data_IF_883110858456
#
_entry.id   IF_883110858456
#
_cell.length_a   1.000
_cell.length_b   1.000
_cell.length_c   1.000
_cell.angle_alpha   90.00
_cell.angle_beta   90.00
_cell.angle_gamma   90.00
#
_symmetry.space_group_name_H-M   'P 1'
#
loop_
_entity.id
_entity.type
_entity.pdbx_description
1 polymer ?
#
# COMPACT_ATOMS: atom_id res chain seq x y z
N UNK A 1 16.48 -40.08 -7.09
CA UNK A 1 17.89 -39.48 -7.43
C UNK A 1 17.18 -38.24 -6.25
N UNK A 2 17.91 -37.61 -5.27
CA UNK A 2 17.45 -36.92 -4.17
C UNK A 2 17.38 -35.32 -4.67
N UNK A 3 16.45 -34.51 -4.42
CA UNK A 3 16.43 -33.06 -5.14
C UNK A 3 17.84 -32.60 -3.93
N UNK A 4 18.67 -32.24 -4.26
CA UNK A 4 19.79 -31.50 -3.92
C UNK A 4 18.87 -30.13 -3.41
N UNK A 5 18.65 -29.90 -1.68
CA UNK A 5 18.95 -28.92 -1.41
C UNK A 5 19.24 -27.78 -1.79
N UNK A 6 19.14 -26.79 -2.89
CA UNK A 6 19.63 -25.62 -3.57
C UNK A 6 20.03 -24.81 -2.25
N UNK A 7 21.28 -24.81 -1.80
CA UNK A 7 21.72 -24.31 -0.28
C UNK A 7 21.66 -22.38 -1.27
N UNK A 8 20.86 -21.37 -0.89
CA UNK A 8 20.61 -20.36 -1.48
C UNK A 8 21.73 -19.95 -1.35
N UNK A 9 22.01 -18.78 -2.80
CA UNK A 9 22.97 -18.43 -2.68
C UNK A 9 23.42 -17.45 -0.98
N UNK A 10 24.19 -17.61 -0.62
CA UNK A 10 24.62 -16.49 0.47
C UNK A 10 24.79 -14.74 -0.02
N UNK A 11 23.94 -13.97 0.25
CA UNK A 11 24.25 -12.63 0.03
C UNK A 11 24.92 -11.90 1.62
N UNK A 12 25.77 -10.43 1.23
CA UNK A 12 25.64 -9.90 2.56
C UNK A 12 24.55 -9.08 3.55
N UNK A 13 24.21 -9.73 4.31
CA UNK A 13 23.48 -9.73 5.38
C UNK A 13 22.18 -10.79 5.56
N UNK A 14 22.28 -12.08 4.76
CA UNK A 14 21.30 -13.02 4.40
C UNK A 14 20.96 -13.39 6.13
N UNK A 15 22.11 -13.22 6.60
CA UNK A 15 21.69 -13.90 8.37
C UNK A 15 21.22 -12.86 8.88
N UNK A 16 21.28 -11.60 8.80
CA UNK A 16 20.30 -10.29 9.56
C UNK A 16 18.49 -10.82 8.88
N UNK A 17 18.67 -11.34 7.80
CA UNK A 17 16.96 -11.48 7.15
C UNK A 17 16.51 -13.19 7.97
N UNK A 18 17.72 -13.75 8.14
CA UNK A 18 17.15 -15.07 8.79
C UNK A 18 16.92 -15.09 9.86
N UNK A 19 17.74 -14.56 10.49
CA UNK A 19 17.34 -13.91 12.65
C UNK A 19 16.12 -13.27 12.33
N UNK A 20 15.76 -12.42 11.50
CA UNK A 20 14.49 -11.68 11.20
C UNK A 20 13.36 -12.63 11.37
N UNK A 21 13.10 -13.25 10.19
CA UNK A 21 12.08 -14.10 10.02
C UNK A 21 12.18 -15.26 11.42
N UNK A 22 13.29 -15.87 12.02
CA UNK A 22 13.64 -16.56 12.98
C UNK A 22 12.13 -16.34 14.30
N UNK A 23 12.73 -14.77 14.41
CA UNK A 23 12.37 -13.74 15.76
C UNK A 23 11.35 -13.34 15.75
N UNK A 24 10.79 -12.86 14.22
CA UNK A 24 9.29 -12.25 14.21
C UNK A 24 8.46 -12.80 12.74
N UNK A 25 8.55 -13.72 12.88
CA UNK A 25 7.47 -14.10 11.95
C UNK A 25 6.43 -14.50 12.41
N UNK A 26 5.07 -14.05 11.78
CA UNK A 26 3.66 -14.45 12.26
C UNK A 26 2.75 -15.88 11.53
N UNK A 27 3.72 -16.19 11.36
CA UNK A 27 3.01 -17.56 10.32
C UNK A 27 2.87 -18.14 11.66
N UNK A 28 1.38 -18.82 11.27
CA UNK A 28 0.74 -20.00 12.26
C UNK A 28 -0.18 -19.09 13.28
N UNK A 29 0.23 -17.80 13.96
CA UNK A 29 -0.27 -17.17 14.82
C UNK A 29 -1.94 -17.20 14.96
N UNK A 30 -1.99 -16.92 13.92
CA UNK A 30 -3.98 -16.54 13.23
C UNK A 30 -4.44 -18.32 12.68
N UNK A 31 -3.58 -19.18 12.94
CA UNK A 31 -3.84 -20.68 12.37
C UNK A 31 -3.19 -21.21 10.71
N UNK A 32 -3.50 -22.25 11.03
CA UNK A 32 -2.53 -22.50 9.39
C UNK A 32 -3.36 -22.54 8.14
N UNK A 33 -4.59 -22.05 7.98
CA UNK A 33 -5.45 -21.45 6.92
C UNK A 33 -5.69 -20.05 7.23
N UNK A 34 -4.94 -19.12 7.84
CA UNK A 34 -5.21 -17.90 8.35
C UNK A 34 -4.17 -16.78 6.29
N UNK A 35 -5.08 -16.46 5.94
CA UNK A 35 -4.57 -15.48 5.04
C UNK A 35 -4.66 -13.82 4.95
N UNK A 36 -5.27 -13.52 6.11
CA UNK A 36 -5.38 -12.05 6.43
C UNK A 36 -4.15 -11.37 7.06
N UNK A 37 -3.30 -12.02 7.51
CA UNK A 37 -1.98 -11.97 8.69
C UNK A 37 -1.98 -10.96 9.43
N UNK A 38 -1.41 -9.50 9.52
CA UNK A 38 -1.77 -8.53 10.66
C UNK A 38 -3.21 -7.68 10.66
N UNK A 39 -3.68 -7.45 9.72
CA UNK A 39 -5.15 -7.39 9.43
C UNK A 39 -6.04 -8.52 10.80
N UNK A 40 -5.86 -9.04 10.99
CA UNK A 40 -5.99 -9.54 12.25
C UNK A 40 -6.15 -9.07 13.33
N UNK A 41 -5.20 -8.26 13.47
CA UNK A 41 -5.21 -6.85 14.57
C UNK A 41 -6.42 -6.06 14.75
N UNK A 42 -7.10 -5.85 13.31
CA UNK A 42 -8.02 -4.91 13.15
C UNK A 42 -9.83 -5.87 13.53
N UNK A 43 -10.05 -5.62 14.87
CA UNK A 43 -11.71 -5.97 15.11
C UNK A 43 -12.78 -5.14 15.01
N UNK A 44 -13.71 -5.25 15.72
CA UNK A 44 -15.06 -4.58 15.65
C UNK A 44 -14.34 -3.38 16.73
N UNK A 45 -13.42 -3.60 17.80
CA UNK A 45 -13.01 -2.66 18.63
C UNK A 45 -12.45 -1.64 18.07
N UNK A 46 -11.19 -2.16 17.08
CA UNK A 46 -10.23 -1.14 16.91
C UNK A 46 -11.08 -0.08 15.50
N UNK A 47 -11.91 -0.76 14.78
CA UNK A 47 -13.40 0.24 14.06
C UNK A 47 -14.02 1.04 15.18
N UNK A 48 -14.69 0.96 15.74
CA UNK A 48 -15.25 1.59 16.62
C UNK A 48 -14.68 2.49 17.29
N UNK A 49 -13.03 2.40 17.49
CA UNK A 49 -12.29 3.09 17.97
C UNK A 49 -11.50 4.05 16.77
N UNK A 50 -11.63 4.21 15.69
CA UNK A 50 -11.25 4.77 14.39
C UNK A 50 -12.78 6.00 14.59
N UNK A 51 -13.74 5.15 14.94
CA UNK A 51 -15.58 6.05 14.60
C UNK A 51 -15.00 7.03 14.86
N UNK A 52 -14.62 6.61 16.79
CA UNK A 52 -14.66 7.97 17.24
C UNK A 52 -13.42 8.98 17.51
N UNK A 53 -12.99 8.77 16.38
CA UNK A 53 -11.75 9.82 15.88
C UNK A 53 -11.85 11.15 14.69
N UNK A 54 -13.85 10.44 14.53
CA UNK A 54 -14.05 11.41 13.09
C UNK A 54 -15.42 12.46 14.15
N UNK A 55 -14.52 13.99 14.14
CA UNK A 55 -14.97 14.63 15.52
C UNK A 55 -15.17 16.36 14.22
N UNK A 56 -14.42 16.53 13.21
CA UNK A 56 -14.61 17.77 12.53
C UNK A 56 -15.47 17.65 11.15
N UNK A 57 -15.80 16.04 10.86
CA UNK A 57 -16.17 15.84 9.24
C UNK A 57 -15.60 15.89 8.38
N UNK A 58 -13.92 16.33 7.89
CA UNK A 58 -13.05 16.36 7.46
C UNK A 58 -12.96 14.92 6.75
N UNK A 59 -12.78 15.29 5.43
CA UNK A 59 -12.50 13.80 4.61
C UNK A 59 -11.54 14.51 3.43
N UNK A 60 -10.28 13.68 3.92
CA UNK A 60 -9.25 14.00 3.14
C UNK A 60 -8.51 12.86 2.29
N UNK A 61 -8.77 13.19 0.84
CA UNK A 61 -8.09 12.07 0.01
C UNK A 61 -6.31 11.83 -0.14
N UNK A 62 -5.92 10.88 0.38
CA UNK A 62 -4.51 10.36 0.03
C UNK A 62 -4.14 9.53 -1.06
N UNK A 63 -4.85 9.90 -2.48
CA UNK A 63 -4.58 8.75 -3.48
C UNK A 63 -4.11 9.98 -4.51
N UNK A 64 -3.24 9.57 -5.24
CA UNK A 64 -2.79 9.92 -6.69
C UNK A 64 -3.89 9.90 -7.55
N UNK A 65 -4.01 10.34 -8.25
CA UNK A 65 -5.06 10.51 -9.55
C UNK A 65 -4.77 9.38 -10.19
N UNK A 66 -6.18 8.30 -10.61
CA UNK A 66 -5.40 7.25 -11.80
C UNK A 66 -5.49 7.56 -13.30
N UNK A 67 -4.06 8.37 -13.63
CA UNK A 67 -4.13 8.61 -15.47
C UNK A 67 -3.14 8.50 -15.69
N UNK A 68 -2.92 8.88 -17.05
CA UNK A 68 -1.34 9.13 -17.95
C UNK A 68 -0.39 9.81 -17.13
N UNK A 69 -0.62 10.87 -16.40
CA UNK A 69 0.79 11.55 -15.78
C UNK A 69 1.47 11.20 -14.10
N UNK A 70 0.44 9.84 -14.00
CA UNK A 70 1.03 9.33 -12.57
C UNK A 70 2.63 8.75 -12.70
N UNK A 71 3.15 8.19 -12.23
CA UNK A 71 4.74 8.00 -11.69
C UNK A 71 5.22 6.78 -12.50
N UNK A 72 4.53 6.49 -13.25
CA UNK A 72 5.34 5.39 -14.15
C UNK A 72 5.84 5.54 -14.94
N UNK A 73 6.90 5.29 -15.13
CA UNK A 73 8.03 5.50 -16.31
C UNK A 73 7.86 4.56 -17.73
N UNK A 74 6.91 3.28 -17.63
CA UNK A 74 6.73 2.63 -18.64
C UNK A 74 7.40 1.07 -18.95
N UNK A 75 9.00 1.40 -17.68
CA UNK A 75 9.79 -0.07 -17.57
C UNK A 75 9.33 -1.07 -17.23
N UNK A 76 8.92 -1.15 -16.06
CA UNK A 76 8.22 -2.19 -14.93
C UNK A 76 6.89 -2.12 -15.12
N UNK A 77 6.17 -0.97 -15.17
CA UNK A 77 4.78 -0.68 -14.94
C UNK A 77 4.13 0.30 -16.00
N UNK A 78 3.09 0.32 -16.58
CA UNK A 78 2.75 0.80 -17.19
C UNK A 78 1.12 2.25 -15.90
N UNK A 79 1.48 3.88 -16.00
CA UNK A 79 0.60 4.64 -15.45
C UNK A 79 -1.01 3.76 -16.44
N UNK A 80 -2.17 3.86 -15.41
CA UNK A 80 -3.23 4.06 -15.50
C UNK A 80 -3.72 4.27 -16.62
N UNK A 81 -4.70 3.75 -17.52
CA UNK A 81 -5.16 4.31 -19.47
C UNK A 81 -6.65 4.45 -18.85
N UNK A 82 -7.63 5.35 -19.13
CA UNK A 82 -8.85 5.47 -18.98
C UNK A 82 -9.20 5.24 -20.65
N UNK A 83 -9.95 4.55 -20.93
CA UNK A 83 -10.62 4.65 -22.43
C UNK A 83 -11.90 4.86 -22.58
N UNK A 84 -12.51 5.69 -23.20
CA UNK A 84 -13.68 5.80 -23.40
C UNK A 84 -14.58 4.85 -24.48
N UNK A 85 -15.41 3.80 -23.82
CA UNK A 85 -16.10 3.21 -25.09
C UNK A 85 -17.83 3.99 -25.52
N UNK A 86 -18.80 5.21 -24.73
CA UNK A 86 -19.56 5.85 -25.30
C UNK A 86 -18.76 7.23 -25.01
N UNK A 87 -19.32 8.11 -25.67
CA UNK A 87 -18.88 9.80 -25.47
C UNK A 87 -19.97 10.33 -25.88
N UNK A 88 -19.92 11.33 -24.90
CA UNK A 88 -20.58 12.54 -25.38
C UNK A 88 -20.65 12.91 -26.97
N UNK A 89 -19.69 12.73 -27.37
CA UNK A 89 -19.11 13.99 -29.00
C UNK A 89 -20.26 12.43 -29.74
N UNK A 90 -20.05 11.53 -29.84
CA UNK A 90 -20.56 10.62 -30.37
C UNK A 90 -22.18 10.81 -30.60
N UNK A 91 -23.22 11.12 -29.23
CA UNK A 91 -24.50 10.81 -29.14
C UNK A 91 -24.23 12.82 -29.66
N UNK A 92 -23.89 13.99 -29.40
CA UNK A 92 -23.98 14.82 -30.10
C UNK A 92 -23.84 14.97 -31.92
N UNK A 93 -23.16 14.03 -32.40
CA UNK A 93 -23.35 13.87 -33.50
C UNK A 93 -24.27 12.53 -34.46
N UNK A 94 -24.89 12.25 -33.76
CA UNK A 94 -26.06 11.25 -33.86
C UNK A 94 -25.63 10.03 -34.24
N UNK A 95 -24.42 9.63 -33.20
CA UNK A 95 -23.39 8.46 -34.28
C UNK A 95 -23.35 7.32 -32.65
N UNK A 96 -23.85 8.11 -31.83
CA UNK A 96 -23.42 6.79 -30.67
C UNK A 96 -24.78 5.33 -30.70
N UNK A 97 -24.15 4.70 -30.28
CA UNK A 97 -24.73 2.56 -30.41
C UNK A 97 -26.43 3.04 -29.79
N UNK A 98 -27.20 2.35 -30.85
CA UNK A 98 -28.83 2.41 -30.42
C UNK A 98 -28.60 1.64 -29.11
N UNK A 99 -29.28 1.71 -28.06
CA UNK A 99 -29.76 1.36 -27.13
C UNK A 99 -29.88 -0.40 -27.57
N UNK A 100 -29.74 -1.68 -26.22
CA UNK A 100 -30.04 -2.92 -26.58
C UNK A 100 -31.54 -2.61 -26.78
N UNK A 101 -32.17 -3.93 -27.87
CA UNK A 101 -33.40 -4.29 -28.25
C UNK A 101 -34.32 -4.15 -27.09
N UNK A 102 -35.23 -3.77 -27.28
CA UNK A 102 -36.50 -3.54 -25.67
C UNK A 102 -36.55 -2.62 -24.97
N UNK A 103 -35.64 -1.23 -25.04
CA UNK A 103 -35.30 0.01 -23.99
C UNK A 103 -35.95 0.59 -24.50
N UNK A 104 -37.14 0.41 -25.82
CA UNK A 104 -37.65 1.80 -26.25
C UNK A 104 -37.36 2.33 -26.88
N UNK A 105 -37.44 3.50 -27.29
CA UNK A 105 -36.81 4.83 -28.49
C UNK A 105 -36.17 5.72 -26.84
N UNK A 106 -34.84 5.72 -27.83
CA UNK A 106 -33.74 6.76 -26.62
C UNK A 106 -34.21 7.67 -26.53
N UNK A 107 -34.69 8.81 -27.59
CA UNK A 107 -35.68 10.00 -26.89
C UNK A 107 -34.84 11.11 -26.75
N UNK A 108 -33.60 11.56 -27.20
CA UNK A 108 -32.57 11.89 -26.59
C UNK A 108 -31.56 11.52 -25.54
N UNK A 109 -31.70 10.64 -25.05
CA UNK A 109 -30.73 10.02 -24.61
C UNK A 109 -29.49 9.72 -24.65
N UNK A 110 -28.51 10.13 -23.90
CA UNK A 110 -26.66 9.83 -24.21
C UNK A 110 -26.28 9.43 -22.96
N UNK A 111 -25.37 8.71 -23.46
CA UNK A 111 -24.65 7.83 -22.44
C UNK A 111 -23.24 8.20 -22.48
N UNK A 112 -22.17 8.08 -21.54
CA UNK A 112 -20.69 7.59 -21.37
C UNK A 112 -20.32 6.59 -20.40
N UNK A 113 -19.21 5.93 -21.06
CA UNK A 113 -18.68 4.41 -20.46
C UNK A 113 -17.46 3.96 -20.96
N UNK A 114 -16.90 3.72 -19.96
CA UNK A 114 -15.40 3.64 -20.16
C UNK A 114 -14.75 2.70 -19.62
N UNK A 115 -13.83 2.36 -20.25
CA UNK A 115 -12.85 1.40 -19.24
C UNK A 115 -11.24 1.84 -18.82
N UNK A 116 -10.78 1.36 -17.53
CA UNK A 116 -9.84 1.36 -17.18
C UNK A 116 -8.96 0.42 -17.36
N UNK A 117 -7.54 0.10 -17.85
CA UNK A 117 -6.50 -0.55 -17.63
C UNK A 117 -5.60 -0.42 -17.06
N UNK A 118 -5.01 -1.01 -15.91
CA UNK A 118 -4.02 -0.40 -15.43
C UNK A 118 -3.46 -1.94 -14.41
N UNK A 119 -2.08 -2.00 -14.21
CA UNK A 119 -1.43 -2.23 -13.31
C UNK A 119 -1.90 -2.76 -11.89
N UNK A 120 -2.37 -3.20 -11.14
CA UNK A 120 -3.21 -2.97 -9.78
C UNK A 120 -1.89 -2.51 -8.69
N UNK A 121 -0.72 -2.30 -9.23
CA UNK A 121 0.46 -1.16 -8.24
C UNK A 121 0.76 -0.26 -9.36
N UNK A 122 0.38 0.64 -10.25
CA UNK A 122 0.52 1.58 -11.33
C UNK A 122 0.47 2.98 -10.36
N UNK A 123 -0.56 3.14 -8.92
CA UNK A 123 -0.35 4.01 -8.78
C UNK A 123 -1.04 4.11 -7.26
N UNK A 124 -1.51 4.87 -6.18
CA UNK A 124 -1.92 4.35 -4.85
C UNK A 124 -2.46 2.72 -4.42
N UNK A 125 -2.03 2.12 -3.77
CA UNK A 125 -2.48 1.15 -3.73
C UNK A 125 -2.20 0.56 -2.36
N UNK A 126 -2.61 -0.94 -2.47
CA UNK A 126 -2.15 -2.33 -0.92
C UNK A 126 -1.83 -3.13 -2.12
N UNK A 127 -0.95 -3.67 -1.28
CA UNK A 127 0.09 -5.15 -1.65
C UNK A 127 -0.83 -5.84 -0.69
N UNK A 128 -1.42 -6.85 -1.27
CA UNK A 128 -1.80 -8.31 -0.73
C UNK A 128 -0.58 -9.19 -0.26
N UNK A 129 -0.91 -10.09 0.74
CA UNK A 129 0.33 -10.82 1.32
C UNK A 129 0.52 -11.93 -0.55
N UNK A 130 0.00 -12.17 -1.63
CA UNK A 130 0.09 -12.68 -2.34
C UNK A 130 1.13 -12.20 -3.30
N UNK A 131 1.36 -10.62 -3.02
CA UNK A 131 2.17 -9.73 -4.03
C UNK A 131 3.43 -9.96 -3.90
N UNK A 132 4.74 -10.82 -2.94
CA UNK A 132 5.98 -10.99 -2.73
C UNK A 132 6.04 -12.84 -2.18
N UNK A 133 6.95 -13.10 -2.61
CA UNK A 133 7.19 -14.97 -1.90
C UNK A 133 9.16 -14.41 -1.55
N UNK A 134 9.39 -15.76 -0.73
CA UNK A 134 10.33 -15.73 -0.30
C UNK A 134 10.88 -17.23 -0.39
N UNK A 135 11.79 -17.38 -1.19
CA UNK A 135 11.94 -19.20 -0.99
C UNK A 135 10.69 -19.91 -1.24
N UNK A 136 10.00 -19.37 -2.36
CA UNK A 136 8.59 -20.29 -3.10
C UNK A 136 7.55 -20.12 -1.75
N UNK A 137 7.66 -19.49 -1.16
CA UNK A 137 6.85 -19.46 0.42
C UNK A 137 6.08 -18.64 0.22
N UNK A 138 4.84 -18.07 0.50
CA UNK A 138 3.90 -16.91 0.68
C UNK A 138 3.90 -17.01 1.94
N UNK A 139 3.03 -15.88 2.73
CA UNK A 139 2.95 -15.51 4.09
C UNK A 139 2.05 -16.86 4.26
N UNK A 140 2.47 -17.44 5.92
CA UNK A 140 1.93 -18.64 6.15
C UNK A 140 2.21 -20.05 5.87
N UNK A 141 3.19 -19.82 5.13
CA UNK A 141 4.11 -21.04 4.19
C UNK A 141 2.98 -21.64 3.24
N UNK A 142 1.99 -21.05 2.76
CA UNK A 142 1.48 -21.16 1.45
C UNK A 142 2.68 -21.04 0.22
N UNK A 143 2.64 -22.13 -0.49
CA UNK A 143 3.02 -22.35 -2.04
C UNK A 143 3.17 -21.29 -2.65
N UNK A 144 4.05 -20.76 -3.11
CA UNK A 144 4.11 -19.91 -4.74
C UNK A 144 3.32 -20.34 -5.60
N UNK A 145 3.40 -21.19 -5.76
CA UNK A 145 2.65 -22.19 -6.84
C UNK A 145 1.34 -21.77 -7.54
N UNK A 146 0.65 -21.09 -5.87
CA UNK A 146 -1.02 -20.93 -5.63
C UNK A 146 -1.17 -19.68 -6.52
N UNK A 147 -0.01 -19.14 -6.91
CA UNK A 147 0.01 -17.54 -8.12
C UNK A 147 0.68 -18.27 -9.49
N UNK A 148 -0.58 -18.01 -10.01
CA UNK A 148 -0.38 -18.54 -11.75
C UNK A 148 -1.25 -17.55 -12.44
N UNK A 149 -1.04 -17.71 -14.01
CA UNK A 149 -1.91 -16.86 -14.80
C UNK A 149 -3.57 -16.67 -14.77
N UNK A 150 -3.99 -17.74 -13.77
CA UNK A 150 -5.17 -17.35 -13.28
C UNK A 150 -5.48 -16.35 -12.16
N UNK A 151 -4.46 -16.10 -11.49
CA UNK A 151 -4.52 -15.21 -10.07
C UNK A 151 -4.21 -16.25 -9.02
N UNK A 152 -4.05 -15.26 -7.79
CA UNK A 152 -3.91 -15.99 -6.52
C UNK A 152 -4.38 -16.49 -6.05
N UNK A 153 -4.35 -17.96 -5.89
CA UNK A 153 -4.91 -19.16 -4.88
C UNK A 153 -5.63 -18.76 -3.26
N UNK A 154 -4.39 -18.07 -3.19
CA UNK A 154 -4.44 -17.72 -1.61
C UNK A 154 -3.38 -16.41 -1.31
N UNK A 155 -3.99 -15.76 -0.49
CA UNK A 155 -3.59 -14.66 0.04
C UNK A 155 -3.18 -13.33 -0.91
N UNK A 156 -4.54 -13.52 -2.05
CA UNK A 156 -5.24 -12.65 -2.59
C UNK A 156 -6.07 -11.20 -2.05
N UNK A 157 -5.86 -9.99 -2.81
CA UNK A 157 -6.15 -8.96 -1.78
C UNK A 157 -8.05 -9.30 -1.89
N UNK A 158 -9.04 -9.85 -2.69
CA UNK A 158 -10.36 -9.71 -2.11
C UNK A 158 -10.25 -10.52 -0.64
N UNK A 159 -9.25 -11.09 0.49
CA UNK A 159 -9.04 -11.49 1.42
C UNK A 159 -9.44 -10.28 2.50
N UNK A 160 -9.05 -9.16 1.95
CA UNK A 160 -9.16 -7.59 2.32
C UNK A 160 -10.57 -7.23 2.47
N UNK A 161 -11.66 -7.48 1.96
CA UNK A 161 -12.38 -7.21 1.26
C UNK A 161 -13.55 -6.25 2.20
N UNK A 162 -13.23 -6.88 3.63
CA UNK A 162 -13.93 -5.74 4.95
C UNK A 162 -12.89 -5.41 5.91
N UNK A 163 -11.77 -4.89 5.64
CA UNK A 163 -10.51 -4.47 5.74
C UNK A 163 -10.30 -3.36 5.51
N UNK A 164 -8.97 -2.29 6.25
CA UNK A 164 -8.87 -0.86 6.14
C UNK A 164 -9.69 0.02 6.66
N UNK A 165 -10.49 -0.45 7.10
CA UNK A 165 -11.27 0.84 7.95
C UNK A 165 -10.81 0.67 9.24
N UNK A 166 -10.03 1.24 9.71
CA UNK A 166 -9.47 1.20 11.17
C UNK A 166 -8.62 2.78 11.28
N UNK A 167 -8.16 2.21 12.56
CA UNK A 167 -7.05 3.75 12.53
C UNK A 167 -5.73 3.95 11.98
N UNK A 168 -5.75 4.96 11.16
CA UNK A 168 -4.98 5.95 10.35
C UNK A 168 -3.82 6.48 11.45
N UNK A 169 -2.73 5.98 11.58
CA UNK A 169 -1.48 7.30 12.29
C UNK A 169 -0.53 7.97 10.86
N UNK A 170 -0.73 9.06 10.87
CA UNK A 170 0.27 9.73 9.89
C UNK A 170 1.51 10.20 10.62
N UNK A 171 2.97 9.74 10.44
CA UNK A 171 3.83 10.05 11.09
C UNK A 171 4.80 10.59 10.10
N UNK A 172 4.86 12.45 9.95
CA UNK A 172 5.24 12.99 9.15
C UNK A 172 6.87 13.21 9.52
N UNK A 173 7.56 12.31 9.35
CA UNK A 173 8.83 11.92 9.51
C UNK A 173 10.23 13.24 8.98
N UNK A 174 8.89 13.37 7.32
CA UNK A 174 9.80 14.97 6.80
C UNK A 174 9.94 15.97 7.53
N UNK A 175 8.46 16.32 8.00
CA UNK A 175 8.63 17.60 8.68
C UNK A 175 9.46 17.49 10.07
N UNK A 176 9.00 16.47 10.99
CA UNK A 176 9.47 16.44 11.91
C UNK A 176 10.85 16.80 11.98
N UNK A 177 11.92 16.25 11.13
CA UNK A 177 13.16 16.64 10.54
C UNK A 177 13.32 18.00 10.21
N UNK A 178 12.62 18.68 9.96
CA UNK A 178 12.91 20.18 9.74
C UNK A 178 13.04 20.44 7.68
N UNK A 179 12.57 19.20 7.13
CA UNK A 179 12.66 18.77 5.70
C UNK A 179 10.99 18.73 4.97
N UNK A 180 11.24 19.77 4.11
CA UNK A 180 9.99 19.39 2.47
C UNK A 180 10.02 17.56 2.00
N UNK A 181 11.11 17.61 2.05
CA UNK A 181 11.42 15.72 1.59
C UNK A 181 12.78 15.62 2.08
N UNK A 182 12.88 14.02 2.27
CA UNK A 182 14.32 13.08 2.82
C UNK A 182 14.72 13.06 1.20
N UNK A 183 15.95 12.83 1.67
CA UNK A 183 17.00 12.78 0.58
C UNK A 183 16.53 11.29 -0.05
N UNK A 184 17.07 10.99 -1.03
CA UNK A 184 16.98 9.45 -1.57
C UNK A 184 18.04 8.81 -0.94
N UNK A 185 18.10 7.54 -0.30
CA UNK A 185 18.62 6.41 0.74
C UNK A 185 18.66 6.72 2.02
N UNK A 186 17.47 8.04 2.28
CA UNK A 186 17.45 7.97 3.65
C UNK A 186 16.16 7.26 4.17
N UNK A 187 17.59 6.31 5.27
CA UNK A 187 16.65 5.32 5.92
C UNK A 187 16.34 5.38 7.02
N UNK A 188 14.57 5.57 7.64
CA UNK A 188 13.84 5.55 8.47
C UNK A 188 14.02 4.56 9.30
N UNK A 189 14.71 5.04 10.50
CA UNK A 189 15.03 4.31 11.98
C UNK A 189 13.76 4.32 12.91
N UNK A 190 13.20 2.74 13.29
CA UNK A 190 12.54 3.30 14.66
C UNK A 190 12.73 4.30 15.30
N UNK A 191 13.80 5.02 15.90
CA UNK A 191 14.09 5.52 16.75
C UNK A 191 13.47 7.09 16.43
N UNK A 192 13.46 7.68 14.73
CA UNK A 192 12.87 8.18 13.84
C UNK A 192 11.21 8.32 14.13
N UNK A 193 10.73 7.13 13.88
CA UNK A 193 9.33 6.75 13.88
C UNK A 193 8.89 7.36 15.49
N UNK A 194 9.33 6.87 16.59
CA UNK A 194 9.01 7.13 17.93
C UNK A 194 9.53 8.63 18.74
N UNK A 195 9.86 9.34 17.72
CA UNK A 195 10.52 10.40 18.06
C UNK A 195 9.36 11.48 17.09
N UNK A 196 9.54 11.09 16.14
CA UNK A 196 8.32 11.73 15.50
C UNK A 196 6.61 11.52 15.87
N UNK A 197 6.52 10.03 16.46
CA UNK A 197 5.38 10.05 17.33
C UNK A 197 4.94 10.82 18.39
N UNK A 198 6.06 10.94 19.00
CA UNK A 198 6.37 11.79 20.51
C UNK A 198 6.28 13.62 20.20
N UNK A 199 6.78 13.97 18.93
CA UNK A 199 6.47 15.37 18.33
C UNK A 199 5.00 15.49 18.26
N UNK A 200 4.45 15.01 17.35
CA UNK A 200 3.10 14.82 16.84
C UNK A 200 2.10 14.44 18.22
N UNK A 201 2.44 14.31 19.75
CA UNK A 201 1.51 13.71 20.63
C UNK A 201 1.05 12.38 20.47
N UNK A 202 1.17 11.28 19.20
CA UNK A 202 0.38 10.19 19.04
C UNK A 202 0.84 8.82 19.68
N UNK A 203 0.81 7.92 19.68
CA UNK A 203 0.84 6.42 20.15
C UNK A 203 0.48 5.70 19.48
N UNK A 204 1.33 4.75 18.99
CA UNK A 204 1.12 3.39 17.86
C UNK A 204 0.32 2.36 18.72
N UNK A 205 -1.07 1.88 18.38
CA UNK A 205 -1.23 0.51 19.03
C UNK A 205 -1.48 0.16 17.75
N UNK A 206 -1.58 -1.66 18.37
CA UNK A 206 -2.57 -2.71 18.01
C UNK A 206 -3.52 -2.40 16.86
N UNK A 207 -3.31 -2.80 16.20
CA UNK A 207 -4.14 -2.81 14.72
C UNK A 207 -4.38 -1.14 13.96
N UNK A 208 -3.17 -0.67 14.03
CA UNK A 208 -2.80 0.79 13.55
C UNK A 208 -2.51 0.39 11.73
N UNK A 209 -2.98 1.21 10.99
CA UNK A 209 -2.24 1.55 9.50
C UNK A 209 -1.34 2.33 9.77
N UNK A 210 0.20 2.13 10.06
CA UNK A 210 1.32 3.23 10.20
C UNK A 210 1.27 3.91 8.89
N UNK A 211 1.23 5.28 8.59
CA UNK A 211 1.63 5.88 7.25
C UNK A 211 2.08 6.86 7.17
N UNK A 212 3.60 6.66 6.71
CA UNK A 212 4.97 7.50 6.69
C UNK A 212 4.85 8.49 5.68
N UNK A 213 5.12 9.86 5.82
CA UNK A 213 5.21 10.87 4.75
C UNK A 213 6.95 11.20 4.89
N UNK A 214 7.50 10.65 3.64
CA UNK A 214 8.65 11.17 3.32
C UNK A 214 9.37 12.23 2.46
N UNK A 215 7.74 12.75 2.14
CA UNK A 215 8.06 14.38 0.97
C UNK A 215 8.19 13.77 -0.28
N UNK A 216 8.52 13.06 -0.72
CA UNK A 216 9.40 12.44 -2.09
C UNK A 216 8.04 12.41 -3.68
N UNK A 217 7.22 11.57 -2.80
CA UNK A 217 6.09 11.55 -4.21
C UNK A 217 5.63 13.84 -4.51
N UNK A 218 5.28 14.46 -3.22
CA UNK A 218 5.02 15.75 -3.23
C UNK A 218 6.69 16.56 -4.31
N UNK A 219 7.88 16.36 -3.82
CA UNK A 219 8.91 16.91 -4.20
C UNK A 219 8.88 16.28 -5.93
N UNK A 220 8.15 14.74 -6.47
CA UNK A 220 8.89 14.53 -7.55
C UNK A 220 7.57 14.52 -8.77
N UNK A 221 6.48 15.74 -7.96
CA UNK A 221 5.47 15.56 -8.90
C UNK A 221 5.12 16.07 -10.16
N UNK A 222 5.05 15.62 -11.02
CA UNK A 222 4.85 16.38 -12.72
C UNK A 222 6.31 16.16 -13.19
N UNK A 223 7.62 15.92 -12.58
CA UNK A 223 9.04 15.92 -13.02
C UNK A 223 9.09 14.36 -12.23
N UNK A 224 8.53 13.29 -12.73
CA UNK A 224 8.75 12.00 -11.81
C UNK A 224 9.80 11.37 -11.91
N UNK A 225 10.61 11.42 -13.04
CA UNK A 225 12.32 11.36 -13.44
C UNK A 225 11.77 9.95 -13.05
N UNK A 226 13.12 9.50 -12.06
CA UNK A 226 13.36 7.70 -11.43
C UNK A 226 12.47 7.65 -10.49
N UNK A 227 11.43 7.84 -9.94
CA UNK A 227 10.33 7.76 -8.77
C UNK A 227 10.32 6.60 -8.95
N UNK A 228 9.70 5.90 -9.72
CA UNK A 228 9.55 4.34 -10.27
C UNK A 228 10.45 3.47 -10.35
N UNK A 229 10.88 2.77 -8.97
CA UNK A 229 11.97 1.98 -9.43
C UNK A 229 13.27 2.69 -8.61
N UNK A 230 13.76 3.94 -8.44
CA UNK A 230 14.92 4.64 -8.83
C UNK A 230 14.95 4.95 -7.13
N UNK A 231 16.10 5.32 -6.15
CA UNK A 231 16.96 5.56 -5.05
C UNK A 231 15.59 6.72 -4.24
N UNK A 232 15.34 6.29 -3.27
CA UNK A 232 14.36 6.78 -2.34
C UNK A 232 14.26 6.87 -0.90
N UNK A 233 14.23 7.95 -0.14
CA UNK A 233 13.62 7.75 1.39
C UNK A 233 12.59 6.52 1.74
N UNK A 234 13.00 6.02 2.90
CA UNK A 234 12.08 4.80 3.31
C UNK A 234 12.56 4.17 4.41
N UNK A 235 11.29 3.11 4.66
CA UNK A 235 11.63 2.42 5.94
C UNK A 235 12.98 1.44 5.56
N UNK A 236 13.87 1.42 7.30
CA UNK A 236 14.87 0.94 7.10
C UNK A 236 14.31 -0.21 7.48
N UNK A 237 15.26 -1.37 7.23
CA UNK A 237 14.81 -3.01 7.71
C UNK A 237 15.17 -3.36 8.96
N UNK A 238 15.76 -2.06 9.79
CA UNK A 238 15.89 -2.28 11.66
C UNK A 238 14.21 -1.79 11.68
N UNK A 239 12.86 -0.91 11.13
CA UNK A 239 12.46 -0.97 11.43
C UNK A 239 11.09 -2.24 11.84
N UNK A 240 11.15 -3.69 11.01
CA UNK A 240 10.56 -4.74 11.17
C UNK A 240 10.22 -5.16 12.51
N UNK A 241 11.28 -5.10 13.67
CA UNK A 241 11.05 -5.43 14.90
C UNK A 241 10.35 -4.58 15.48
N UNK A 242 9.77 -3.72 15.22
CA UNK A 242 8.98 -2.18 15.82
C UNK A 242 8.04 -2.12 15.13
N UNK A 243 7.69 -2.47 13.93
CA UNK A 243 6.29 -3.19 13.46
C UNK A 243 5.51 -4.45 14.32
N UNK A 244 6.45 -5.13 14.15
CA UNK A 244 5.81 -6.38 15.36
C UNK A 244 5.83 -6.52 16.81
N UNK A 245 6.53 -5.28 17.71
CA UNK A 245 6.57 -5.05 18.72
C UNK A 245 5.35 -4.18 19.10
N UNK A 246 4.96 -3.04 17.91
CA UNK A 246 3.39 -2.54 18.38
C UNK A 246 2.29 -3.11 17.57
N UNK A 247 2.24 -4.88 16.84
CA UNK A 247 0.82 -4.80 16.24
C UNK A 247 0.49 -4.50 15.10
N UNK A 248 1.36 -3.48 14.59
CA UNK A 248 0.91 -2.90 13.20
C UNK A 248 0.22 -3.81 12.65
N UNK A 249 -0.91 -3.29 12.10
CA UNK A 249 -1.78 -4.02 11.60
C UNK A 249 -1.41 -3.77 9.42
N UNK A 250 -0.76 -2.61 8.99
CA UNK A 250 -0.35 -2.47 7.70
C UNK A 250 0.22 -1.01 7.72
N UNK A 251 0.77 -0.88 6.28
CA UNK A 251 1.88 0.37 6.67
C UNK A 251 2.01 1.15 5.05
N UNK A 252 1.93 2.51 5.16
CA UNK A 252 1.70 3.02 4.20
C UNK A 252 2.51 4.21 3.91
N UNK A 253 2.97 4.59 2.32
CA UNK A 253 4.04 5.07 2.51
C UNK A 253 4.21 6.05 0.97
N UNK A 254 4.68 7.65 0.93
CA UNK A 254 4.43 8.67 -0.35
C UNK A 254 5.58 8.37 -1.40
N UNK A 255 6.36 6.98 -1.29
CA UNK A 255 7.40 5.93 -1.83
C UNK A 255 6.72 5.06 -2.97
N UNK A 256 7.33 4.89 -3.99
CA UNK A 256 6.90 3.46 -5.07
C UNK A 256 7.45 2.14 -3.78
N UNK A 257 8.09 2.01 -2.70
CA UNK A 257 8.70 0.89 -2.45
C UNK A 257 8.65 0.68 -1.00
N UNK A 258 8.20 1.81 -0.50
CA UNK A 258 7.57 2.01 0.85
C UNK A 258 9.37 1.71 2.14
N UNK A 259 10.04 0.82 1.50
CA UNK A 259 11.36 0.99 2.54
C UNK A 259 12.42 1.58 1.40
N UNK A 260 13.83 2.15 2.04
CA UNK A 260 14.45 2.79 1.45
C UNK A 260 15.27 2.59 0.68
N UNK A 261 15.59 3.29 -0.69
CA UNK A 261 16.20 2.45 -1.92
C UNK A 261 17.67 3.54 -1.80
N UNK A 262 18.83 3.43 -2.33
CA UNK A 262 19.28 2.18 -1.99
C UNK A 262 19.17 0.99 -0.92
N UNK A 263 19.02 -0.43 -0.86
CA UNK A 263 18.41 -0.99 0.14
C UNK A 263 19.92 -1.31 1.43
N UNK A 264 19.90 -1.47 2.58
CA UNK A 264 20.81 -1.54 3.71
C UNK A 264 21.82 -2.59 3.45
N UNK A 265 21.13 -3.79 2.83
CA UNK A 265 21.78 -4.78 2.69
C UNK A 265 21.63 -5.33 1.01
N UNK A 266 22.35 -6.40 0.76
CA UNK A 266 22.51 -7.11 -0.25
C UNK A 266 22.01 -8.03 -0.68
N UNK A 267 20.25 -7.22 -0.43
CA UNK A 267 18.71 -7.58 -1.07
C UNK A 267 17.92 -7.01 -1.36
N UNK A 268 17.25 -7.02 -2.74
CA UNK A 268 16.11 -6.45 -3.00
C UNK A 268 14.97 -6.24 -2.26
N UNK A 269 14.50 -5.31 -1.95
CA UNK A 269 13.40 -5.30 -0.91
C UNK A 269 13.21 -5.90 0.72
N UNK A 270 14.59 -5.93 1.60
CA UNK A 270 14.22 -6.97 2.64
C UNK A 270 13.43 -6.64 3.39
N UNK A 271 13.01 -5.67 3.58
CA UNK A 271 12.12 -5.41 4.97
C UNK A 271 10.36 -5.77 3.89
N UNK A 272 10.23 -5.60 2.60
CA UNK A 272 9.40 -6.73 2.25
C UNK A 272 9.04 -8.03 2.44
N UNK A 273 10.31 -8.96 2.45
CA UNK A 273 10.39 -10.35 2.47
C UNK A 273 10.26 -10.35 4.19
N UNK A 274 10.59 -9.85 5.39
CA UNK A 274 10.29 -9.55 6.24
C UNK A 274 8.90 -9.46 6.71
N UNK A 275 8.40 -8.22 6.43
CA UNK A 275 7.24 -7.76 7.31
C UNK A 275 5.91 -8.16 6.36
N UNK A 276 6.13 -8.07 5.02
CA UNK A 276 5.00 -8.91 4.02
C UNK A 276 5.05 -10.55 4.15
N UNK A 277 5.74 -10.85 3.55
CA UNK A 277 5.98 -12.73 3.54
C UNK A 277 5.83 -13.52 5.48
N UNK A 278 6.50 -12.78 6.21
CA UNK A 278 6.45 -13.18 7.03
C UNK A 278 6.21 -12.74 8.64
N UNK A 279 6.16 -11.22 8.47
CA UNK A 279 4.56 -10.49 9.34
C UNK A 279 3.62 -10.77 9.03
N UNK A 280 3.07 -10.72 7.54
CA UNK A 280 1.62 -10.96 7.23
C UNK A 280 1.44 -9.11 6.79
N UNK A 281 2.12 -8.42 7.06
CA UNK A 281 1.62 -6.94 7.01
C UNK A 281 1.62 -6.40 5.26
N UNK A 282 0.59 -6.10 5.34
CA UNK A 282 0.35 -5.83 3.76
C UNK A 282 0.51 -4.31 3.46
N UNK A 283 1.62 -3.92 2.16
CA UNK A 283 1.74 -2.19 2.44
C UNK A 283 0.88 -1.65 1.22
N UNK A 284 1.06 -0.47 1.57
CA UNK A 284 0.55 1.24 0.88
C UNK A 284 1.80 1.74 0.55
N UNK A 285 1.79 1.78 -0.67
CA UNK A 285 2.59 2.84 -2.04
C UNK A 285 1.98 3.84 -2.87
N UNK A 286 2.87 4.71 -3.04
CA UNK A 286 2.37 5.95 -3.72
C UNK A 286 1.43 6.63 -2.88
N UNK A 287 0.95 6.84 -2.22
CA UNK A 287 -0.01 7.53 -1.21
C UNK A 287 0.33 9.03 -1.37
N UNK A 288 -0.66 9.87 -1.51
CA UNK A 288 -0.58 11.32 -1.75
C UNK A 288 -1.03 12.25 -0.57
N UNK A 289 0.03 12.07 0.66
CA UNK A 289 0.42 12.39 1.77
C UNK A 289 0.40 14.02 1.78
N UNK A 290 0.06 14.83 0.88
CA UNK A 290 0.62 16.46 1.13
C UNK A 290 -0.78 16.69 1.94
N UNK A 291 -1.50 16.66 1.35
CA UNK A 291 -2.73 17.20 2.14
C UNK A 291 -3.51 16.99 3.40
N UNK A 292 -3.13 15.42 3.88
CA UNK A 292 -3.54 15.40 5.13
C UNK A 292 -2.37 15.68 5.95
N UNK A 293 -1.02 15.70 5.90
CA UNK A 293 0.17 15.92 6.28
C UNK A 293 0.21 17.69 6.22
N UNK A 294 -0.33 18.42 5.66
CA UNK A 294 -1.00 19.94 5.75
C UNK A 294 -1.66 20.15 6.88
N UNK A 295 -3.02 19.49 6.78
CA UNK A 295 -4.33 19.31 7.78
C UNK A 295 -3.40 19.17 9.16
N UNK A 296 -2.88 18.04 9.42
CA UNK A 296 -2.27 17.46 10.52
C UNK A 296 -1.37 18.63 10.97
N UNK A 297 -0.83 18.90 10.43
CA UNK A 297 0.44 20.52 10.80
C UNK A 297 -0.72 21.86 11.38
N UNK A 298 -1.22 21.41 10.96
CA UNK A 298 -2.33 22.94 11.22
C UNK A 298 -3.06 22.85 12.16
N UNK A 299 -3.89 21.33 12.52
CA UNK A 299 -4.27 20.94 13.94
C UNK A 299 -3.71 19.85 15.08
N UNK A 300 -2.55 20.01 15.12
CA UNK A 300 -2.56 18.98 15.89
C UNK A 300 -2.76 17.54 16.11
N UNK A 301 -3.57 17.28 15.05
CA UNK A 301 -4.24 15.75 15.16
C UNK A 301 -3.74 15.08 14.11
N UNK A 302 -2.48 13.85 14.32
CA UNK A 302 -1.95 13.49 13.63
C UNK A 302 -3.00 11.43 13.41
N UNK A 303 -3.65 11.26 14.05
CA UNK A 303 -4.56 10.13 14.02
C UNK A 303 -6.12 10.79 13.62
N UNK A 304 -6.38 9.56 12.50
CA UNK A 304 -7.84 9.50 11.66
C UNK A 304 -7.93 8.59 11.88
N UNK A 305 -9.91 8.23 11.35
CA UNK A 305 -10.40 7.22 10.59
C UNK A 305 -9.78 6.84 9.21
N UNK A 306 -9.31 5.48 9.13
CA UNK A 306 -9.00 5.49 7.62
C UNK A 306 -10.13 4.71 7.06
N UNK A 307 -10.42 5.21 5.89
CA UNK A 307 -11.11 4.00 4.93
C UNK A 307 -10.31 4.22 3.36
N UNK A 308 -9.21 3.01 3.44
CA UNK A 308 -9.37 2.57 2.22
C UNK A 308 -9.27 0.73 1.88
N UNK A 309 -10.23 1.11 2.20
CA UNK A 309 -10.51 -0.62 1.58
C UNK A 309 -10.08 -0.79 0.40
N UNK A 310 -9.72 -1.83 -0.09
CA UNK A 310 -9.21 -2.26 -1.86
C UNK A 310 -10.68 -2.94 -2.70
N UNK A 311 -10.76 -2.99 -3.96
CA UNK A 311 -11.38 -3.43 -4.55
C UNK A 311 -11.04 -5.30 -4.69
N UNK A 312 -12.43 -5.59 -4.51
CA UNK A 312 -12.75 -7.37 -4.13
C UNK A 312 -12.18 -7.62 -5.81
N UNK A 313 -10.83 -7.54 -5.95
CA UNK A 313 -9.96 -8.28 -7.07
C UNK A 313 -10.05 -9.55 -6.88
N UNK A 314 -10.83 -10.79 -7.35
CA UNK A 314 -10.40 -11.93 -6.70
C UNK A 314 -9.14 -12.20 -7.44
N UNK A 315 -7.80 -13.15 -6.80
CA UNK A 315 -7.13 -13.81 -7.26
C UNK A 315 -5.77 -12.03 -7.49
N UNK A 316 -6.30 -11.58 -7.08
CA UNK A 316 -5.06 -10.03 -7.20
C UNK A 316 -4.28 -9.95 -6.06
N UNK A 317 -3.07 -9.67 -6.58
CA UNK A 317 -1.68 -9.56 -5.97
C UNK A 317 -1.70 -8.37 -4.99
N UNK A 318 -2.78 -7.57 -5.41
CA UNK A 318 -3.02 -5.99 -4.83
C UNK A 318 -3.81 -5.14 -5.46
N UNK A 319 -4.46 -3.91 -5.01
CA UNK A 319 -5.98 -3.30 -5.48
C UNK A 319 -4.97 -1.79 -5.41
N UNK A 320 -5.51 -0.93 -6.51
CA UNK A 320 -5.39 0.47 -6.41
C UNK A 320 -6.38 0.66 -5.43
N UNK A 321 -6.68 1.97 -4.85
CA UNK A 321 -7.20 2.12 -3.49
C UNK A 321 -7.39 3.88 -3.84
N UNK A 322 -9.13 4.03 -3.09
CA UNK A 322 -9.39 5.64 -2.46
C UNK A 322 -9.01 5.59 -0.97
N UNK A 323 -7.72 5.97 -0.69
CA UNK A 323 -7.39 5.76 0.86
C UNK A 323 -7.84 7.51 1.02
N UNK A 324 -8.58 7.37 1.82
CA UNK A 324 -9.31 8.28 2.87
C UNK A 324 -9.01 8.81 4.18
N UNK A 325 -8.78 9.79 4.71
CA UNK A 325 -8.82 10.23 6.32
C UNK A 325 -10.31 10.95 6.67
N UNK A 326 -10.59 10.49 7.43
CA UNK A 326 -11.69 11.01 8.48
C UNK A 326 -11.69 11.87 9.69
N UNK A 327 -11.38 12.93 9.67
CA UNK A 327 -11.25 13.20 11.16
C UNK A 327 -12.34 14.01 11.75
#
# INVERSE_FOLDING_TARGET
MSPTSSAAASFRGAEIIEDYIARFSNWGRWGAEDQRGAMNHVGPEQVTAAARLVRQGKVISMSLPYDLHGPQSGGFRANPLNMMTATGTDHLAGAQDPLPAGFGPAKGFGFADDVLVMPNQAGTQWDALAHIFWHGKLYNGFDAATVTSAGAGRCGIEKYQQDFVTRGVLLDVARHLGRDSLDPGHAISPDELDATAEAQGVEIRTGDTVIVRTGLLEARRGAWGDFAGGPAPGLSLHVAPWLHAHDVAAVASDTWGCEVRPNEIDLFQPLHVVALVHMGIPFGEIWDLQAIGEDCAADGVYEFMLSAAPLPITGGAGSPVNALALK
#
